data_IF_750839073963
#
_entry.id   IF_750839073963
#
_cell.length_a   1.000
_cell.length_b   1.000
_cell.length_c   1.000
_cell.angle_alpha   90.00
_cell.angle_beta   90.00
_cell.angle_gamma   90.00
#
_symmetry.space_group_name_H-M   'P 1'
#
loop_
_entity.id
_entity.type
_entity.pdbx_description
1 polymer ?
#
# COMPACT_ATOMS: atom_id res chain seq x y z
N UNK A 1 -27.19 -2.26 -4.36
CA UNK A 1 -26.13 -2.92 -4.51
C UNK A 1 -25.61 -2.56 -3.11
N UNK A 2 -25.20 -1.16 -2.86
CA UNK A 2 -24.38 -1.48 -1.22
C UNK A 2 -25.12 -0.69 -0.27
N UNK A 3 -26.78 -0.27 -0.16
CA UNK A 3 -27.32 0.25 0.99
C UNK A 3 -27.01 -0.77 1.60
N UNK A 4 -26.69 -2.05 2.10
CA UNK A 4 -27.00 -2.90 3.44
C UNK A 4 -25.96 -3.04 4.14
N UNK A 5 -24.54 -2.36 3.18
CA UNK A 5 -23.20 -2.29 3.68
C UNK A 5 -22.72 -0.51 3.75
N UNK A 6 -23.84 0.12 3.92
CA UNK A 6 -23.58 1.97 4.03
C UNK A 6 -23.59 2.57 5.42
N UNK A 7 -23.04 3.00 5.48
CA UNK A 7 -23.47 3.87 6.84
C UNK A 7 -24.69 5.05 6.28
N UNK A 8 -25.89 4.61 7.14
CA UNK A 8 -26.65 5.94 6.74
C UNK A 8 -27.03 6.85 7.70
N UNK A 9 -26.99 8.14 7.49
CA UNK A 9 -26.75 9.48 7.94
C UNK A 9 -27.67 10.37 7.69
N UNK A 10 -29.13 9.90 8.51
CA UNK A 10 -30.14 10.78 8.28
C UNK A 10 -30.67 12.41 8.38
N UNK A 11 -30.56 13.10 7.96
CA UNK A 11 -30.26 14.68 8.25
C UNK A 11 -31.65 15.37 7.99
N UNK A 12 -32.62 15.44 9.08
CA UNK A 12 -33.79 16.36 8.52
C UNK A 12 -35.27 15.86 7.51
N UNK A 13 -34.58 15.91 6.39
CA UNK A 13 -35.97 14.90 5.50
C UNK A 13 -34.93 14.58 4.08
N UNK A 14 -33.39 14.54 4.37
CA UNK A 14 -32.33 13.90 3.60
C UNK A 14 -31.44 12.65 4.22
N UNK A 15 -31.59 12.19 3.50
CA UNK A 15 -30.38 10.78 3.56
C UNK A 15 -29.17 10.58 3.53
N UNK A 16 -27.82 11.52 4.07
CA UNK A 16 -26.25 10.91 3.62
C UNK A 16 -25.89 9.77 3.86
N UNK A 17 -24.83 9.21 3.26
CA UNK A 17 -24.72 8.10 3.29
C UNK A 17 -22.73 8.92 3.75
N UNK A 18 -22.09 7.55 4.34
CA UNK A 18 -20.43 7.99 4.47
C UNK A 18 -20.01 6.89 3.16
N UNK A 19 -19.35 7.73 2.35
CA UNK A 19 -18.81 6.87 0.80
C UNK A 19 -18.09 5.64 1.25
N UNK A 20 -18.45 4.24 0.69
CA UNK A 20 -18.03 3.01 0.91
C UNK A 20 -16.67 2.67 0.15
N UNK A 21 -16.87 3.99 -1.04
CA UNK A 21 -15.86 3.51 -2.42
C UNK A 21 -15.51 5.49 -2.61
N UNK A 22 -14.33 5.27 -3.44
CA UNK A 22 -14.05 7.12 -3.99
C UNK A 22 -14.93 6.99 -5.35
N UNK A 23 -14.85 5.90 -6.07
CA UNK A 23 -15.43 6.42 -7.44
C UNK A 23 -16.45 7.51 -7.79
N UNK A 24 -17.41 7.64 -7.21
CA UNK A 24 -18.30 8.94 -7.37
C UNK A 24 -17.75 10.19 -7.56
N UNK A 25 -17.21 10.26 -6.43
CA UNK A 25 -15.82 11.56 -6.58
C UNK A 25 -15.47 11.41 -7.00
N UNK A 26 -14.23 10.67 -7.89
CA UNK A 26 -13.48 10.69 -8.85
C UNK A 26 -14.23 10.83 -10.32
N UNK A 27 -15.14 10.85 -10.70
CA UNK A 27 -15.94 10.22 -11.58
C UNK A 27 -16.96 12.18 -11.90
N UNK A 28 -17.16 12.41 -10.46
CA UNK A 28 -17.71 14.01 -10.21
C UNK A 28 -16.58 15.07 -10.94
N UNK A 29 -14.94 14.40 -10.36
CA UNK A 29 -13.62 15.18 -10.47
C UNK A 29 -13.80 15.24 -11.89
N UNK A 30 -13.47 14.00 -12.64
CA UNK A 30 -13.89 14.00 -14.22
C UNK A 30 -15.16 15.02 -14.96
N UNK A 31 -16.07 14.65 -14.67
CA UNK A 31 -16.81 15.61 -15.19
C UNK A 31 -16.92 17.00 -14.83
N UNK A 32 -16.33 17.43 -14.35
CA UNK A 32 -16.30 18.81 -14.04
C UNK A 32 -15.54 19.75 -14.73
N UNK A 33 -14.83 18.90 -16.21
CA UNK A 33 -14.61 19.96 -17.51
C UNK A 33 -14.81 18.77 -18.43
N UNK A 34 -15.28 19.55 -19.92
CA UNK A 34 -15.20 18.54 -21.30
C UNK A 34 -13.49 18.31 -21.23
N UNK A 35 -13.50 16.76 -21.74
CA UNK A 35 -12.05 16.29 -21.90
C UNK A 35 -12.14 15.95 -23.48
N UNK A 36 -10.33 16.20 -24.05
CA UNK A 36 -10.56 15.61 -25.24
C UNK A 36 -9.54 14.42 -25.16
N UNK A 37 -9.73 13.73 -26.28
CA UNK A 37 -8.82 12.37 -26.20
C UNK A 37 -7.30 12.54 -26.02
N UNK A 38 -6.83 13.74 -26.32
CA UNK A 38 -5.58 14.34 -26.23
C UNK A 38 -5.37 14.58 -24.63
N UNK A 39 -6.22 14.68 -23.95
CA UNK A 39 -6.13 14.57 -22.19
C UNK A 39 -6.16 12.97 -21.95
N UNK A 40 -6.53 12.44 -22.44
CA UNK A 40 -6.29 11.14 -21.75
C UNK A 40 -5.20 10.37 -22.54
N UNK A 41 -4.71 9.62 -21.35
CA UNK A 41 -5.06 8.80 -19.95
C UNK A 41 -5.45 10.08 -19.11
N UNK A 42 -6.39 9.96 -17.90
CA UNK A 42 -6.43 10.78 -16.99
C UNK A 42 -6.36 9.76 -15.73
N UNK A 43 -5.51 9.95 -14.96
CA UNK A 43 -5.60 9.25 -13.61
C UNK A 43 -5.87 10.41 -12.23
N UNK A 44 -6.77 9.62 -11.39
CA UNK A 44 -7.18 10.27 -10.40
C UNK A 44 -7.00 9.47 -9.63
N UNK A 45 -5.62 9.79 -8.31
CA UNK A 45 -5.51 9.08 -6.87
C UNK A 45 -5.64 10.02 -5.94
N UNK A 46 -6.41 9.04 -4.96
CA UNK A 46 -6.79 9.66 -3.53
C UNK A 46 -6.25 8.06 -2.41
N UNK A 47 -5.56 9.31 -1.44
CA UNK A 47 -5.41 7.94 -0.08
C UNK A 47 -6.82 8.11 0.78
N UNK A 48 -7.96 7.87 -0.09
CA UNK A 48 -9.21 8.09 0.64
C UNK A 48 -9.53 7.22 1.46
N UNK A 49 -10.15 7.72 2.24
CA UNK A 49 -10.85 7.11 3.66
C UNK A 49 -12.54 6.81 3.61
N UNK A 50 -12.18 5.61 3.24
CA UNK A 50 -13.86 5.00 2.83
C UNK A 50 -14.71 4.03 4.14
N UNK A 51 -15.80 3.88 4.46
CA UNK A 51 -16.30 3.17 5.20
C UNK A 51 -17.34 2.23 4.85
N UNK A 52 -17.82 1.12 5.28
CA UNK A 52 -18.06 -0.26 4.96
C UNK A 52 -18.96 -0.52 6.27
N UNK A 53 -20.32 -0.86 6.02
CA UNK A 53 -20.95 -1.42 7.57
C UNK A 53 -20.78 -2.87 7.32
N UNK A 54 -19.93 -3.57 8.00
CA UNK A 54 -19.31 -4.62 8.17
C UNK A 54 -20.08 -5.09 9.01
N UNK A 55 -20.33 -6.54 9.34
CA UNK A 55 -20.93 -7.58 10.04
C UNK A 55 -19.65 -7.44 11.31
N UNK A 56 -20.34 -7.27 12.31
CA UNK A 56 -19.58 -6.94 14.40
C UNK A 56 -19.33 -8.21 13.94
N UNK A 57 -19.54 -9.73 13.75
CA UNK A 57 -18.87 -11.25 14.04
C UNK A 57 -17.62 -10.93 13.06
N UNK A 58 -17.46 -10.30 11.57
CA UNK A 58 -16.32 -10.08 10.60
C UNK A 58 -15.08 -9.85 10.84
N UNK A 59 -15.52 -8.51 11.98
CA UNK A 59 -14.08 -7.82 11.95
C UNK A 59 -12.98 -8.62 12.53
N UNK A 60 -11.55 -8.10 12.59
CA UNK A 60 -10.43 -8.92 12.76
C UNK A 60 -9.18 -7.85 12.83
N UNK A 61 -8.75 -7.32 13.92
CA UNK A 61 -7.69 -6.58 13.99
C UNK A 61 -8.01 -5.06 13.12
N UNK A 62 -6.39 -5.29 12.20
CA UNK A 62 -6.43 -4.53 11.30
C UNK A 62 -6.87 -5.15 10.06
N UNK A 63 -6.90 -6.29 9.94
CA UNK A 63 -7.76 -7.19 8.62
C UNK A 63 -8.78 -7.02 7.58
N UNK A 64 -9.63 -6.88 8.66
CA UNK A 64 -10.94 -6.43 8.49
C UNK A 64 -11.63 -5.50 9.30
N UNK A 65 -12.01 -4.21 8.86
CA UNK A 65 -12.23 -2.97 9.56
C UNK A 65 -13.69 -2.26 9.28
N UNK A 66 -14.39 -1.24 9.80
CA UNK A 66 -15.17 -0.58 9.29
C UNK A 66 -14.88 0.57 8.77
N UNK A 67 -13.73 1.47 9.09
CA UNK A 67 -13.25 2.23 8.44
C UNK A 67 -11.89 2.13 7.75
N UNK A 68 -11.80 2.21 6.54
CA UNK A 68 -10.70 1.81 5.65
C UNK A 68 -9.97 3.30 4.74
N UNK A 69 -8.61 3.13 5.00
CA UNK A 69 -8.14 4.39 4.17
C UNK A 69 -7.36 3.52 2.24
N UNK A 70 -7.31 3.48 1.29
CA UNK A 70 -7.94 2.75 0.63
C UNK A 70 -6.28 3.74 -0.56
N UNK A 71 -5.60 3.84 -0.78
CA UNK A 71 -4.82 3.93 -1.99
C UNK A 71 -5.48 3.84 -3.56
N UNK A 72 -6.25 4.60 -3.41
CA UNK A 72 -7.39 4.35 -4.19
C UNK A 72 -7.33 5.32 -5.75
N UNK A 73 -7.52 4.66 -7.09
CA UNK A 73 -6.75 5.59 -8.34
C UNK A 73 -8.24 5.37 -9.04
N UNK A 74 -8.47 5.59 -10.21
CA UNK A 74 -9.34 6.08 -11.35
C UNK A 74 -8.61 6.38 -12.57
N UNK A 75 -8.35 5.33 -13.22
CA UNK A 75 -7.88 6.04 -14.63
C UNK A 75 -8.97 5.70 -15.93
N UNK A 76 -8.86 7.09 -16.58
CA UNK A 76 -10.01 7.34 -17.60
C UNK A 76 -8.95 7.51 -19.21
N UNK A 77 -9.20 6.16 -19.80
CA UNK A 77 -8.65 6.07 -20.95
C UNK A 77 -9.43 5.88 -21.96
N UNK A 78 -8.45 5.87 -23.17
CA UNK A 78 -9.18 4.98 -24.56
C UNK A 78 -9.36 3.95 -24.56
N UNK A 79 -10.35 3.46 -25.36
CA UNK A 79 -10.05 1.92 -25.17
C UNK A 79 -8.99 1.12 -26.00
N UNK A 80 -8.30 2.22 -26.91
CA UNK A 80 -6.81 1.57 -27.22
C UNK A 80 -5.65 2.07 -26.22
N UNK A 81 -5.88 2.63 -25.12
CA UNK A 81 -4.83 2.67 -24.11
C UNK A 81 -4.80 1.63 -22.75
N UNK A 82 -5.86 1.05 -22.66
CA UNK A 82 -6.33 -0.09 -21.93
C UNK A 82 -4.76 -0.89 -21.61
N UNK A 83 -4.68 -1.54 -22.55
CA UNK A 83 -2.88 -2.54 -22.84
C UNK A 83 -2.04 -2.37 -21.83
N UNK A 84 -1.53 -0.43 -22.11
CA UNK A 84 -0.67 -0.04 -22.05
C UNK A 84 -0.86 0.52 -20.33
N UNK A 85 -2.00 1.07 -20.26
CA UNK A 85 -1.95 1.15 -18.32
C UNK A 85 -2.47 -0.09 -18.16
N UNK A 86 -2.99 -0.61 -18.04
CA UNK A 86 -2.90 -2.41 -17.19
C UNK A 86 -1.58 -2.42 -16.94
N UNK A 87 -0.84 -2.55 -18.15
CA UNK A 87 0.69 -3.50 -17.44
C UNK A 87 1.67 -2.22 -16.67
N UNK A 88 1.25 -0.96 -16.90
CA UNK A 88 1.73 -0.16 -16.19
C UNK A 88 1.80 -0.10 -14.97
N UNK A 89 0.39 -0.25 -14.38
CA UNK A 89 -0.33 -0.86 -13.21
C UNK A 89 0.53 -1.90 -12.16
N UNK A 90 0.24 -2.92 -13.30
CA UNK A 90 0.35 -4.23 -12.66
C UNK A 90 2.15 -3.99 -12.40
N UNK A 91 2.94 -3.85 -13.81
CA UNK A 91 3.74 -3.55 -13.35
C UNK A 91 4.54 -3.13 -11.91
N UNK A 92 3.64 -1.36 -11.15
CA UNK A 92 4.42 -0.99 -10.81
C UNK A 92 3.71 -1.64 -9.19
N UNK A 93 2.80 -2.03 -9.52
CA UNK A 93 1.92 -3.20 -8.27
C UNK A 93 3.19 -4.48 -8.10
N UNK A 94 3.49 -4.97 -8.91
CA UNK A 94 4.90 -5.86 -8.53
C UNK A 94 6.13 -5.25 -7.93
N UNK A 95 6.65 -4.05 -8.51
CA UNK A 95 7.49 -3.44 -8.07
C UNK A 95 7.70 -2.69 -6.73
N UNK A 96 6.34 -2.17 -5.98
CA UNK A 96 5.70 -2.01 -4.72
C UNK A 96 5.48 -3.08 -3.74
N UNK A 97 5.04 -4.03 -4.24
CA UNK A 97 5.26 -5.40 -3.14
C UNK A 97 6.70 -6.25 -3.35
N UNK A 98 7.63 -6.32 -3.58
CA UNK A 98 8.96 -6.60 -3.61
C UNK A 98 9.20 -5.47 -2.97
N UNK A 99 9.46 -4.50 -2.99
CA UNK A 99 10.05 -2.83 -2.25
C UNK A 99 9.62 -3.45 -1.07
N UNK A 100 8.18 -3.84 -0.72
CA UNK A 100 8.03 -3.95 0.68
C UNK A 100 8.28 -5.58 1.10
N UNK A 101 9.34 -5.88 0.31
CA UNK A 101 9.56 -8.04 1.07
C UNK A 101 8.78 -8.92 0.41
N UNK A 102 7.57 -8.50 0.22
CA UNK A 102 6.43 -9.12 -0.94
C UNK A 102 7.05 -10.30 -2.05
N UNK A 103 7.93 -11.23 -1.98
CA UNK A 103 7.98 -12.12 -2.49
C UNK A 103 7.38 -13.16 -3.69
N UNK A 104 6.38 -13.37 -2.21
CA UNK A 104 5.20 -14.77 -3.05
C UNK A 104 4.08 -14.06 -2.67
N UNK A 105 3.56 -13.88 -3.93
CA UNK A 105 2.04 -13.70 -3.90
C UNK A 105 1.36 -14.62 -5.06
N UNK A 106 -0.12 -14.58 -4.84
CA UNK A 106 -1.11 -15.26 -6.04
C UNK A 106 -1.59 -14.03 -6.50
N UNK A 107 -1.53 -14.40 -7.82
CA UNK A 107 -2.64 -13.60 -8.99
C UNK A 107 -3.85 -13.96 -9.36
N UNK A 108 -4.78 -13.61 -9.06
CA UNK A 108 -6.10 -14.37 -9.62
C UNK A 108 -6.65 -13.64 -10.78
N UNK A 109 -6.78 -13.72 -12.18
CA UNK A 109 -7.76 -13.31 -13.39
C UNK A 109 -9.26 -13.75 -12.86
N UNK A 110 -10.41 -12.83 -12.14
CA UNK A 110 -10.91 -12.96 -12.05
C UNK A 110 -12.51 -12.75 -13.40
N UNK A 111 -13.08 -13.51 -14.25
CA UNK A 111 -13.99 -13.44 -14.95
C UNK A 111 -15.47 -14.03 -14.98
N UNK A 112 -16.07 -13.20 -16.00
CA UNK A 112 -17.58 -14.22 -15.69
C UNK A 112 -17.85 -15.21 -16.04
N UNK A 113 -18.84 -15.83 -15.70
CA UNK A 113 -19.07 -17.38 -15.50
C UNK A 113 -19.81 -17.17 -17.12
N UNK A 114 -19.15 -18.11 -17.78
CA UNK A 114 -19.53 -18.28 -19.21
C UNK A 114 -21.24 -19.44 -19.33
N UNK A 115 -21.68 -20.25 -18.22
CA UNK A 115 -23.21 -20.41 -18.32
C UNK A 115 -23.93 -19.70 -17.62
N UNK A 116 -23.69 -18.84 -17.19
CA UNK A 116 -24.31 -17.66 -16.32
C UNK A 116 -24.28 -16.22 -16.85
N UNK A 117 -24.40 -15.44 -17.94
CA UNK A 117 -24.37 -14.18 -18.22
C UNK A 117 -25.53 -13.29 -17.55
N UNK A 118 -26.67 -13.80 -17.71
CA UNK A 118 -27.70 -13.06 -17.00
C UNK A 118 -27.17 -12.71 -15.75
N UNK A 119 -26.36 -12.97 -14.33
CA UNK A 119 -25.84 -12.25 -13.75
C UNK A 119 -24.91 -10.60 -13.91
N UNK A 120 -24.47 -10.71 -15.09
CA UNK A 120 -23.24 -9.50 -15.13
C UNK A 120 -23.84 -8.64 -16.62
N UNK A 121 -23.40 -7.43 -15.79
CA UNK A 121 -23.56 -6.30 -16.95
C UNK A 121 -22.94 -5.88 -18.04
N UNK A 122 -23.01 -4.81 -19.06
CA UNK A 122 -22.34 -5.30 -20.50
C UNK A 122 -22.49 -5.80 -21.18
N UNK A 123 -22.31 -5.51 -22.67
CA UNK A 123 -22.27 -6.14 -23.79
C UNK A 123 -21.50 -7.33 -23.86
N UNK A 124 -21.37 -8.24 -24.67
CA UNK A 124 -19.93 -9.14 -24.88
C UNK A 124 -19.19 -8.86 -25.72
N UNK A 125 -18.79 -7.89 -26.47
CA UNK A 125 -17.88 -7.18 -26.49
C UNK A 125 -17.27 -6.47 -25.13
N UNK A 126 -17.73 -5.75 -24.80
CA UNK A 126 -17.19 -5.02 -23.63
C UNK A 126 -16.29 -5.89 -22.94
N UNK A 127 -17.00 -7.27 -22.02
CA UNK A 127 -16.41 -8.12 -21.43
C UNK A 127 -14.60 -8.92 -22.38
N UNK A 128 -14.92 -9.46 -23.39
CA UNK A 128 -14.17 -9.74 -24.16
C UNK A 128 -12.94 -8.74 -24.55
N UNK A 129 -13.23 -7.68 -24.46
CA UNK A 129 -12.23 -6.63 -24.93
C UNK A 129 -11.22 -6.67 -23.48
N UNK A 130 -12.35 -6.46 -22.40
CA UNK A 130 -11.66 -6.28 -20.91
C UNK A 130 -10.59 -7.24 -20.71
N UNK A 131 -11.48 -8.77 -20.54
CA UNK A 131 -10.34 -9.80 -20.39
C UNK A 131 -9.30 -9.90 -21.30
N UNK A 132 -9.64 -9.78 -22.77
CA UNK A 132 -8.28 -9.78 -23.28
C UNK A 132 -7.19 -8.59 -22.89
N UNK A 133 -7.29 -7.94 -22.44
CA UNK A 133 -6.93 -6.12 -21.99
C UNK A 133 -6.21 -6.70 -20.65
N UNK A 134 -6.78 -7.51 -19.62
CA UNK A 134 -5.93 -7.85 -18.68
C UNK A 134 -5.09 -9.27 -18.71
N UNK A 135 -5.79 -9.88 -19.77
CA UNK A 135 -4.17 -11.33 -20.51
C UNK A 135 -2.80 -10.70 -21.04
N UNK A 136 -3.16 -9.19 -21.74
CA UNK A 136 -2.26 -9.24 -22.75
C UNK A 136 -1.30 -8.48 -21.69
N UNK A 137 -2.14 -7.62 -20.29
CA UNK A 137 -1.34 -7.26 -19.79
C UNK A 137 -0.58 -7.89 -18.75
N UNK A 138 -0.87 -9.12 -18.44
CA UNK A 138 -0.36 -10.23 -17.92
C UNK A 138 0.91 -10.66 -18.83
N UNK A 139 0.30 -11.13 -19.57
CA UNK A 139 1.78 -11.75 -20.41
C UNK A 139 2.96 -10.73 -21.28
N UNK A 140 2.75 -9.22 -20.85
CA UNK A 140 3.36 -8.39 -21.47
C UNK A 140 4.63 -8.10 -19.91
N UNK A 141 4.29 -8.32 -19.15
CA UNK A 141 5.13 -8.24 -17.90
C UNK A 141 5.68 -9.56 -17.29
N UNK A 142 4.92 -10.77 -18.35
CA UNK A 142 5.10 -11.74 -17.72
C UNK A 142 5.29 -12.61 -16.38
N UNK A 143 3.77 -12.14 -15.93
CA UNK A 143 3.13 -12.27 -14.73
C UNK A 143 2.08 -13.85 -15.02
N UNK A 144 2.31 -14.90 -14.43
CA UNK A 144 1.41 -15.87 -14.68
C UNK A 144 0.11 -15.51 -13.52
N UNK A 145 -1.06 -15.97 -14.30
CA UNK A 145 -1.92 -15.48 -13.36
C UNK A 145 -3.24 -16.51 -13.57
N UNK A 146 -3.79 -17.01 -12.22
CA UNK A 146 -4.42 -17.95 -12.51
C UNK A 146 -6.11 -17.45 -12.75
N UNK A 147 -6.95 -18.40 -13.69
CA UNK A 147 -7.84 -17.72 -14.37
C UNK A 147 -9.41 -18.25 -13.43
N UNK A 148 -10.37 -17.55 -12.63
CA UNK A 148 -11.46 -17.89 -12.07
C UNK A 148 -12.73 -17.13 -12.64
N UNK A 149 -13.08 -18.14 -12.89
CA UNK A 149 -14.15 -18.32 -13.67
C UNK A 149 -15.68 -17.91 -12.67
N UNK A 150 -16.52 -17.02 -12.70
CA UNK A 150 -17.64 -16.99 -12.01
C UNK A 150 -17.06 -15.99 -11.23
N UNK A 151 -15.79 -15.79 -10.68
CA UNK A 151 -15.58 -14.76 -9.56
C UNK A 151 -15.00 -12.90 -10.05
N UNK A 152 -15.48 -12.74 -11.29
CA UNK A 152 -16.10 -11.52 -11.32
C UNK A 152 -17.12 -10.80 -10.76
N UNK A 153 -16.62 -9.38 -10.64
CA UNK A 153 -18.10 -8.64 -10.56
C UNK A 153 -18.58 -8.28 -11.53
N UNK A 154 -19.97 -7.83 -10.98
CA UNK A 154 -21.20 -8.02 -12.12
C UNK A 154 -21.16 -6.98 -13.45
N UNK A 155 -19.77 -5.72 -12.74
CA UNK A 155 -19.67 -4.96 -14.03
C UNK A 155 -17.93 -4.92 -14.58
N UNK A 156 -17.32 -5.90 -14.51
CA UNK A 156 -16.17 -6.29 -15.30
C UNK A 156 -15.58 -7.46 -14.71
N UNK A 157 -14.27 -7.59 -15.32
CA UNK A 157 -13.20 -8.91 -14.95
C UNK A 157 -12.56 -7.75 -13.89
N UNK A 158 -11.45 -9.04 -13.03
CA UNK A 158 -10.85 -8.18 -12.49
C UNK A 158 -9.12 -8.97 -12.22
N UNK A 159 -8.55 -8.11 -12.17
CA UNK A 159 -7.37 -8.52 -11.79
C UNK A 159 -6.88 -8.85 -10.08
N UNK A 160 -6.82 -9.37 -9.33
CA UNK A 160 -6.36 -9.59 -7.82
C UNK A 160 -5.14 -9.90 -7.30
N UNK A 161 -4.58 -9.28 -6.53
CA UNK A 161 -3.12 -9.78 -6.05
C UNK A 161 -3.44 -10.03 -4.82
N UNK A 162 -3.34 -11.07 -4.40
CA UNK A 162 -3.03 -11.91 -2.81
C UNK A 162 -1.84 -12.16 -2.27
N UNK A 163 -1.49 -11.24 -1.13
CA UNK A 163 -0.58 -11.66 -0.26
C UNK A 163 -0.93 -12.72 0.85
N UNK A 164 0.08 -13.55 0.81
CA UNK A 164 0.36 -14.88 1.95
C UNK A 164 0.79 -14.30 3.45
N UNK A 165 -0.08 -14.63 4.45
CA UNK A 165 0.71 -14.15 5.84
C UNK A 165 1.45 -15.53 6.36
N UNK A 166 2.10 -14.98 7.13
CA UNK A 166 3.18 -15.85 7.68
C UNK A 166 2.11 -17.80 8.22
N UNK A 167 1.07 -18.15 8.52
CA UNK A 167 -0.09 -18.99 8.29
C UNK A 167 -0.29 -19.53 6.94
N UNK A 168 -0.21 -18.86 6.07
CA UNK A 168 -0.56 -19.21 4.86
C UNK A 168 -1.83 -18.43 4.50
N UNK A 169 -2.76 -17.79 4.98
CA UNK A 169 -3.88 -17.37 4.91
C UNK A 169 -3.37 -15.94 3.85
N UNK A 170 -4.44 -15.92 3.01
CA UNK A 170 -4.72 -15.11 1.41
C UNK A 170 -5.34 -14.06 2.00
N UNK A 171 -4.75 -12.78 1.71
CA UNK A 171 -4.93 -11.64 1.94
C UNK A 171 -5.08 -10.64 0.53
N UNK A 172 -6.38 -10.22 0.16
CA UNK A 172 -6.20 -9.49 -1.19
C UNK A 172 -5.93 -7.83 -0.59
N UNK A 173 -4.96 -7.86 -1.26
CA UNK A 173 -4.00 -6.17 -1.82
C UNK A 173 -4.42 -5.67 -2.62
N UNK A 174 -4.00 -5.82 -3.81
CA UNK A 174 -4.30 -5.00 -5.30
C UNK A 174 -5.26 -5.31 -5.47
N UNK A 175 -5.81 -4.62 -6.35
CA UNK A 175 -7.00 -4.81 -7.46
C UNK A 175 -7.13 -4.02 -8.36
N UNK A 176 -7.27 -4.63 -9.22
CA UNK A 176 -7.43 -3.86 -10.98
C UNK A 176 -8.41 -4.28 -11.45
N UNK A 177 -9.37 -3.52 -11.91
CA UNK A 177 -10.94 -3.62 -11.94
C UNK A 177 -11.19 -2.64 -13.44
N UNK A 178 -12.00 -3.30 -14.09
CA UNK A 178 -12.60 -2.83 -15.41
C UNK A 178 -14.00 -2.29 -14.44
N UNK A 179 -14.62 -0.99 -15.20
CA UNK A 179 -16.07 -0.94 -14.65
C UNK A 179 -17.00 -0.25 -16.08
N UNK A 180 -17.72 -1.13 -16.28
CA UNK A 180 -18.59 -0.90 -17.37
C UNK A 180 -20.12 0.22 -17.38
N UNK A 181 -20.38 -0.43 -15.82
CA UNK A 181 -21.44 0.05 -15.17
C UNK A 181 -21.08 1.76 -14.68
N UNK A 182 -20.42 2.13 -13.98
CA UNK A 182 -20.04 3.80 -13.83
C UNK A 182 -20.14 4.73 -14.95
N UNK A 183 -19.17 4.76 -15.86
CA UNK A 183 -19.20 5.09 -17.12
C UNK A 183 -20.43 5.73 -17.54
N UNK A 184 -21.57 4.64 -18.38
CA UNK A 184 -23.10 4.38 -18.36
C UNK A 184 -23.43 5.59 -17.80
N UNK A 185 -23.59 5.00 -16.21
CA UNK A 185 -24.44 5.29 -15.38
C UNK A 185 -24.20 7.08 -15.02
N UNK A 186 -23.10 7.62 -15.00
CA UNK A 186 -22.71 9.22 -14.89
C UNK A 186 -22.87 9.51 -16.64
N UNK A 187 -22.66 9.22 -17.33
CA UNK A 187 -23.01 9.65 -18.72
C UNK A 187 -21.38 10.68 -18.53
N UNK A 188 -19.90 9.92 -18.49
CA UNK A 188 -18.70 10.60 -19.23
C UNK A 188 -18.46 9.99 -20.10
N UNK A 189 -18.02 11.07 -20.80
CA UNK A 189 -17.45 11.23 -22.23
C UNK A 189 -15.98 11.96 -22.54
N UNK A 190 -15.61 11.91 -23.64
CA UNK A 190 -14.35 12.52 -23.88
C UNK A 190 -14.96 13.09 -25.11
N UNK A 191 -14.33 13.61 -25.66
CA UNK A 191 -14.24 14.57 -27.43
C UNK A 191 -13.52 13.71 -28.01
N UNK A 192 -13.64 13.26 -29.02
CA UNK A 192 -12.95 11.68 -29.87
C UNK A 192 -12.22 13.14 -31.17
N UNK A 193 -11.21 12.66 -31.89
CA UNK A 193 -10.99 13.39 -33.25
C UNK A 193 -12.10 13.79 -34.33
N UNK A 194 -12.81 12.83 -34.25
CA UNK A 194 -14.32 13.04 -35.05
C UNK A 194 -14.78 13.92 -34.46
N UNK A 195 -14.63 14.29 -33.47
CA UNK A 195 -15.50 15.45 -32.72
C UNK A 195 -16.95 15.00 -32.05
N UNK A 196 -16.68 13.61 -31.91
CA UNK A 196 -18.18 12.79 -31.58
C UNK A 196 -17.54 12.61 -30.09
N UNK A 197 -18.39 12.63 -28.96
CA UNK A 197 -18.77 12.37 -27.76
C UNK A 197 -18.29 10.80 -27.88
N UNK A 198 -17.56 10.34 -26.89
CA UNK A 198 -17.22 8.54 -26.89
C UNK A 198 -17.12 8.57 -25.14
N UNK A 199 -17.84 7.15 -25.51
CA UNK A 199 -17.43 6.94 -23.68
C UNK A 199 -16.45 6.50 -23.49
N UNK A 200 -15.81 7.14 -21.65
CA UNK A 200 -14.30 6.87 -21.54
C UNK A 200 -14.12 5.38 -20.56
N UNK A 201 -13.24 4.64 -20.88
CA UNK A 201 -12.61 3.43 -20.13
C UNK A 201 -12.26 3.65 -18.74
N UNK A 202 -12.86 3.10 -17.46
CA UNK A 202 -12.55 3.48 -16.98
C UNK A 202 -11.91 1.90 -15.49
N UNK A 203 -11.11 2.29 -15.79
CA UNK A 203 -9.88 1.84 -14.53
C UNK A 203 -9.93 1.73 -13.21
N UNK A 204 -10.50 0.90 -12.17
CA UNK A 204 -10.11 0.92 -11.09
C UNK A 204 -8.94 0.24 -10.38
N UNK A 205 -8.03 1.41 -9.66
CA UNK A 205 -6.93 0.89 -9.16
C UNK A 205 -6.71 0.75 -7.75
N UNK A 206 -6.13 0.09 -6.56
CA UNK A 206 -5.31 -0.06 -5.22
C UNK A 206 -3.88 -1.23 -5.59
N UNK A 207 -3.33 -0.32 -5.33
CA UNK A 207 -1.92 -1.27 -4.87
C UNK A 207 -1.55 -1.94 -3.95
N UNK A 208 -1.94 -1.24 -3.04
CA UNK A 208 -1.49 -1.69 -1.41
C UNK A 208 -3.19 -2.44 -1.35
N UNK A 209 -4.23 -1.89 -1.39
CA UNK A 209 -6.06 -2.00 -0.98
C UNK A 209 -5.53 -1.01 0.18
N UNK A 210 -6.16 -1.85 0.66
CA UNK A 210 -6.67 -0.45 2.87
C UNK A 210 -5.02 -0.97 3.21
N UNK A 211 -4.51 0.12 3.84
CA UNK A 211 -3.33 0.46 4.87
C UNK A 211 -3.62 -0.19 5.79
N UNK A 212 -4.83 -0.41 6.36
CA UNK A 212 -5.03 -1.15 7.44
C UNK A 212 -4.36 -2.43 7.30
N UNK A 213 -5.05 -3.06 5.99
CA UNK A 213 -5.12 -4.30 5.71
C UNK A 213 -3.38 -4.55 5.23
N UNK A 214 -3.02 -3.76 5.07
CA UNK A 214 -1.61 -3.78 4.14
C UNK A 214 -0.36 -3.85 5.51
N UNK A 215 -0.93 -2.77 6.58
CA UNK A 215 0.05 -2.94 7.59
C UNK A 215 -0.20 -4.22 8.80
N UNK A 216 -1.36 -4.32 8.35
CA UNK A 216 -1.18 -5.60 9.37
C UNK A 216 -0.40 -6.95 8.53
N UNK A 217 -0.54 -7.55 6.82
CA UNK A 217 0.34 -8.02 6.50
C UNK A 217 1.32 -8.04 6.02
N UNK A 218 2.21 -6.77 6.88
CA UNK A 218 4.05 -6.20 6.63
C UNK A 218 3.73 -6.79 8.34
N UNK A 219 3.01 -6.41 9.29
CA UNK A 219 3.49 -6.60 10.36
C UNK A 219 3.43 -8.16 10.86
N UNK A 220 2.30 -8.86 10.56
CA UNK A 220 2.43 -10.75 10.05
C UNK A 220 3.83 -11.06 9.56
N UNK A 221 4.39 -10.55 8.21
CA UNK A 221 5.71 -10.79 6.93
C UNK A 221 6.35 -10.61 8.06
N UNK A 222 6.74 -9.44 8.28
CA UNK A 222 8.25 -9.79 8.87
C UNK A 222 8.15 -9.96 10.65
N UNK A 223 7.09 -10.55 11.20
CA UNK A 223 6.82 -11.00 12.76
C UNK A 223 7.09 -10.05 13.33
N UNK A 224 7.00 -8.39 12.70
CA UNK A 224 7.40 -7.21 13.68
C UNK A 224 8.43 -6.81 13.85
N UNK A 225 9.70 -7.08 12.74
CA UNK A 225 11.00 -7.12 12.60
C UNK A 225 11.21 -5.90 11.12
N UNK A 226 10.48 -5.29 11.35
CA UNK A 226 10.41 -4.19 10.07
C UNK A 226 11.87 -4.27 9.49
N UNK A 227 12.21 -3.89 8.13
CA UNK A 227 13.20 -3.49 7.92
C UNK A 227 13.66 -1.35 8.32
N UNK A 228 14.40 -1.79 7.71
CA UNK A 228 15.00 -0.31 8.39
C UNK A 228 14.60 0.96 8.75
N UNK A 229 13.94 1.09 7.00
CA UNK A 229 13.59 2.45 6.35
C UNK A 229 11.80 2.02 6.45
N UNK A 230 11.61 1.29 7.13
CA UNK A 230 10.16 0.82 7.84
C UNK A 230 9.80 0.86 9.53
N UNK A 231 10.57 0.86 10.00
CA UNK A 231 11.01 0.62 11.71
C UNK A 231 10.22 1.98 11.97
N UNK A 232 8.91 1.85 12.71
CA UNK A 232 8.83 2.82 13.91
C UNK A 232 9.54 3.85 14.28
N UNK A 233 10.91 2.95 14.91
CA UNK A 233 11.81 3.72 15.80
C UNK A 233 13.35 2.80 15.46
N UNK A 234 14.06 3.60 14.19
CA UNK A 234 15.43 3.00 13.66
C UNK A 234 16.60 2.82 14.67
N UNK A 235 16.84 3.65 15.16
CA UNK A 235 17.70 3.84 16.31
C UNK A 235 17.06 4.30 17.36
N UNK A 236 17.94 3.75 18.79
CA UNK A 236 18.09 4.28 20.13
C UNK A 236 19.48 4.85 20.70
N UNK A 237 19.33 5.57 20.97
CA UNK A 237 21.24 6.12 22.01
C UNK A 237 20.73 5.56 23.34
N UNK A 238 21.55 5.02 24.10
CA UNK A 238 21.48 4.37 25.38
C UNK A 238 23.06 4.76 26.00
N UNK A 239 23.19 5.76 26.74
CA UNK A 239 24.09 6.21 27.68
C UNK A 239 24.31 5.09 28.79
N UNK A 240 25.44 4.65 29.24
CA UNK A 240 26.03 3.49 30.50
C UNK A 240 25.49 4.22 31.72
N UNK A 241 25.90 5.44 31.64
CA UNK A 241 25.92 6.02 33.00
C UNK A 241 25.29 7.41 32.67
N UNK A 242 24.85 8.93 33.89
CA UNK A 242 24.16 9.72 33.78
C UNK A 242 25.28 10.39 33.33
N UNK A 243 26.47 10.52 33.54
CA UNK A 243 27.38 11.17 33.27
C UNK A 243 28.41 11.04 31.32
N UNK A 244 27.23 10.23 30.66
CA UNK A 244 27.37 10.16 29.38
C UNK A 244 26.44 10.94 28.66
N UNK A 245 25.33 11.36 29.83
CA UNK A 245 24.11 12.03 28.74
C UNK A 245 24.13 13.07 27.99
N UNK A 246 25.02 14.01 28.14
CA UNK A 246 25.50 15.29 27.46
C UNK A 246 26.11 14.72 25.97
N UNK A 247 27.07 13.38 26.17
CA UNK A 247 27.03 13.07 24.56
C UNK A 247 26.30 12.20 23.52
N UNK A 248 25.51 11.38 24.51
CA UNK A 248 24.46 10.75 24.10
C UNK A 248 22.99 11.44 23.50
N UNK A 249 22.92 12.76 24.31
CA UNK A 249 21.95 13.85 23.87
C UNK A 249 23.36 14.51 22.02
N UNK A 250 24.06 14.49 21.71
CA UNK A 250 24.65 15.47 20.57
C UNK A 250 24.13 14.02 19.48
N UNK A 251 24.44 12.40 20.12
CA UNK A 251 24.89 12.06 19.10
C UNK A 251 23.18 11.88 18.63
N UNK A 252 21.95 11.24 19.62
CA UNK A 252 20.49 11.59 19.45
C UNK A 252 20.27 12.59 18.26
N UNK A 253 20.55 14.12 18.75
CA UNK A 253 20.21 15.30 18.12
C UNK A 253 21.20 15.25 16.65
N UNK A 254 22.56 14.06 16.16
CA UNK A 254 23.10 14.38 15.02
C UNK A 254 22.33 13.03 13.95
N UNK A 255 21.88 11.95 14.55
CA UNK A 255 20.83 11.11 14.54
C UNK A 255 19.58 11.77 13.35
N UNK A 256 18.91 12.39 14.36
CA UNK A 256 17.60 13.46 14.00
C UNK A 256 18.08 14.04 12.68
N UNK A 257 18.90 14.98 12.93
CA UNK A 257 19.48 15.85 11.96
C UNK A 257 19.88 15.08 10.61
N UNK A 258 20.01 13.96 10.36
CA UNK A 258 20.07 13.05 9.44
C UNK A 258 18.77 12.25 8.88
N UNK A 259 17.76 12.89 9.44
CA UNK A 259 16.89 12.02 9.38
C UNK A 259 16.01 10.97 9.95
N UNK A 260 16.71 10.03 10.63
CA UNK A 260 16.39 9.35 11.47
C UNK A 260 15.34 9.54 12.42
N UNK A 261 14.32 8.27 12.44
CA UNK A 261 13.35 7.91 13.36
C UNK A 261 14.50 7.69 15.16
N UNK A 262 14.78 8.27 15.75
CA UNK A 262 15.70 7.55 17.18
C UNK A 262 15.00 8.34 18.25
N UNK A 263 14.98 7.33 19.45
CA UNK A 263 14.91 7.52 20.48
C UNK A 263 16.15 7.67 21.65
N UNK A 264 16.36 8.69 22.39
CA UNK A 264 16.95 8.47 23.56
C UNK A 264 16.63 7.53 24.75
N UNK A 265 17.29 6.80 25.18
CA UNK A 265 17.23 5.89 26.54
C UNK A 265 17.65 5.67 27.59
N UNK A 266 17.92 7.34 28.43
CA UNK A 266 18.29 7.43 29.69
C UNK A 266 17.56 7.14 30.73
N UNK A 267 17.07 6.03 31.02
CA UNK A 267 16.65 4.99 31.89
C UNK A 267 17.44 4.53 33.08
N UNK A 268 17.47 5.02 33.75
CA UNK A 268 18.22 4.25 35.15
C UNK A 268 18.63 2.79 35.45
N UNK A 269 18.09 2.22 34.08
CA UNK A 269 18.26 0.59 34.00
C UNK A 269 19.60 0.47 33.95
N UNK A 270 20.03 -1.27 34.25
CA UNK A 270 20.83 -1.86 33.80
C UNK A 270 21.68 -1.53 32.27
N UNK A 271 22.23 -1.29 31.63
CA UNK A 271 22.57 -1.18 30.40
C UNK A 271 22.25 -2.36 29.57
N UNK A 272 22.15 -3.67 29.78
CA UNK A 272 22.47 -5.13 29.63
C UNK A 272 20.71 -4.78 28.93
N UNK A 273 19.65 -4.74 30.34
CA UNK A 273 18.58 -4.80 30.45
C UNK A 273 17.82 -3.51 29.12
N UNK A 274 18.50 -2.37 29.34
CA UNK A 274 17.94 -1.47 28.56
C UNK A 274 18.38 -1.93 26.75
N UNK A 275 19.33 -2.80 26.53
CA UNK A 275 19.60 -3.25 25.38
C UNK A 275 18.59 -4.33 24.71
N UNK A 276 17.89 -5.11 25.91
CA UNK A 276 17.30 -6.43 25.85
C UNK A 276 15.58 -5.65 25.79
N UNK A 277 15.24 -4.57 26.48
CA UNK A 277 14.33 -3.94 25.54
C UNK A 277 14.07 -3.46 24.25
N UNK A 278 15.22 -2.83 23.86
CA UNK A 278 14.99 -2.79 22.53
C UNK A 278 15.19 -3.69 21.44
N UNK A 279 15.68 -5.01 21.73
CA UNK A 279 15.65 -5.78 21.14
C UNK A 279 14.07 -6.62 21.12
N UNK A 280 13.51 -6.38 22.37
CA UNK A 280 12.13 -6.76 22.52
C UNK A 280 11.04 -6.31 21.86
N UNK A 281 11.48 -4.63 21.69
CA UNK A 281 10.70 -3.37 20.67
C UNK A 281 11.23 -3.96 19.18
N UNK A 282 11.86 -4.66 18.85
CA UNK A 282 12.81 -4.61 17.39
C UNK A 282 13.33 -3.72 16.87
N UNK A 283 14.38 -3.00 17.37
CA UNK A 283 14.20 -1.91 17.11
C UNK A 283 16.00 -2.27 16.44
N UNK A 284 15.46 -1.71 15.24
CA UNK A 284 16.52 -2.17 13.91
C UNK A 284 18.70 -1.71 14.58
N UNK A 285 18.72 -1.04 14.72
CA UNK A 285 20.24 -0.21 15.56
C UNK A 285 20.25 -0.10 16.93
N UNK A 286 20.88 -0.18 18.09
CA UNK A 286 20.97 0.43 19.16
C UNK A 286 22.64 1.26 19.53
N UNK A 287 22.85 2.24 19.64
CA UNK A 287 23.56 2.70 19.84
C UNK A 287 24.01 3.23 21.36
N UNK A 288 25.06 2.57 21.65
CA UNK A 288 25.44 2.47 23.46
C UNK A 288 26.65 3.32 23.53
N UNK A 289 26.65 4.44 24.36
CA UNK A 289 27.85 5.66 24.31
C UNK A 289 27.76 5.17 26.29
N UNK A 290 29.53 4.87 26.31
CA UNK A 290 30.44 4.64 27.44
C UNK A 290 31.31 5.84 27.42
N UNK A 291 32.10 5.49 28.62
CA UNK A 291 33.31 6.66 29.04
C UNK A 291 34.46 6.47 28.25
N UNK A 292 34.59 5.30 27.21
CA UNK A 292 35.57 5.53 25.84
C UNK A 292 34.81 5.52 24.86
N UNK A 293 33.52 5.73 24.63
CA UNK A 293 32.40 6.43 24.02
C UNK A 293 32.64 7.53 23.40
N UNK A 294 32.86 8.51 24.81
CA UNK A 294 32.86 9.83 24.76
C UNK A 294 34.15 10.94 24.48
N UNK A 295 35.33 9.51 25.45
CA UNK A 295 36.95 9.86 25.34
C UNK A 295 37.14 10.24 24.09
N UNK A 296 36.69 9.22 22.82
CA UNK A 296 37.21 9.12 21.45
C UNK A 296 35.65 9.74 20.71
N UNK A 297 34.86 10.56 20.65
CA UNK A 297 33.97 10.87 19.62
C UNK A 297 33.07 9.74 19.13
N UNK A 298 33.18 8.46 19.37
CA UNK A 298 32.58 6.83 18.76
C UNK A 298 31.21 6.51 19.53
N UNK A 299 30.54 5.72 18.69
CA UNK A 299 29.55 4.96 19.52
C UNK A 299 29.86 3.35 19.50
N UNK A 300 29.19 2.49 20.15
CA UNK A 300 29.34 0.97 19.89
C UNK A 300 28.00 0.84 19.38
N UNK A 301 27.97 0.60 18.37
CA UNK A 301 26.93 -0.13 17.18
C UNK A 301 26.70 -1.40 17.46
N UNK A 302 25.67 -1.82 17.79
CA UNK A 302 25.14 -3.17 17.81
C UNK A 302 23.60 -3.05 16.81
N UNK A 303 23.55 -3.99 16.10
CA UNK A 303 22.23 -4.64 15.21
C UNK A 303 21.22 -5.42 15.91
N UNK A 304 20.08 -5.11 15.38
CA UNK A 304 18.61 -6.33 16.09
C UNK A 304 19.16 -7.93 16.06
N UNK A 305 19.09 -8.64 16.74
CA UNK A 305 19.75 -9.79 16.25
C UNK A 305 20.93 -10.23 17.02
N UNK A 306 21.32 -9.77 18.03
CA UNK A 306 22.16 -9.50 19.08
C UNK A 306 23.89 -9.79 18.13
N UNK A 307 23.42 -9.15 17.03
CA UNK A 307 25.00 -8.64 15.95
C UNK A 307 25.63 -7.27 16.66
N UNK A 308 27.03 -7.94 17.01
CA UNK A 308 27.54 -6.65 17.64
C UNK A 308 28.43 -5.93 16.56
N UNK A 309 28.00 -4.47 16.00
CA UNK A 309 29.25 -4.58 14.57
C UNK A 309 30.65 -3.69 15.20
N UNK A 310 30.62 -3.12 16.41
CA UNK A 310 31.74 -2.57 16.84
C UNK A 310 31.58 -1.33 17.13
N UNK A 311 32.74 -0.64 17.69
CA UNK A 311 33.17 0.84 17.75
C UNK A 311 33.16 1.59 16.49
N UNK A 312 32.27 3.05 16.43
CA UNK A 312 32.42 3.57 15.05
C UNK A 312 32.69 4.91 15.35
N UNK A 313 32.97 5.94 14.26
CA UNK A 313 32.35 7.06 14.26
C UNK A 313 31.33 7.24 13.91
N UNK A 314 30.94 8.65 14.10
CA UNK A 314 29.11 9.23 13.94
C UNK A 314 28.88 8.90 12.34
N UNK A 315 29.84 9.47 11.83
CA UNK A 315 30.02 9.66 10.53
C UNK A 315 30.02 8.53 9.76
N UNK A 316 31.09 7.39 9.64
CA UNK A 316 31.15 5.97 9.70
C UNK A 316 29.00 5.20 9.78
N UNK A 317 29.39 5.78 11.02
CA UNK A 317 28.09 5.08 11.14
C UNK A 317 26.94 5.53 10.28
N UNK A 318 26.46 6.77 9.92
CA UNK A 318 25.73 7.58 8.98
C UNK A 318 26.12 6.68 7.37
N UNK A 319 27.39 6.46 7.39
CA UNK A 319 28.00 6.35 5.83
C UNK A 319 26.97 4.90 5.91
N UNK A 320 27.04 3.74 6.70
CA UNK A 320 26.66 2.52 6.91
C UNK A 320 25.70 2.12 6.77
N UNK A 321 24.76 3.54 7.51
CA UNK A 321 23.23 3.14 7.27
C UNK A 321 22.70 3.64 6.03
N UNK A 322 23.46 4.85 5.72
CA UNK A 322 22.51 5.20 3.94
C UNK A 322 22.94 4.09 2.88
N UNK A 323 23.62 3.06 3.35
CA UNK A 323 24.18 2.36 2.20
C UNK A 323 23.01 1.25 2.29
N UNK A 324 22.57 0.47 3.44
CA UNK A 324 21.81 -0.01 3.72
C UNK A 324 20.18 0.49 3.22
N UNK A 325 20.15 1.82 3.23
CA UNK A 325 18.65 2.85 3.16
C UNK A 325 18.77 2.84 1.65
N UNK A 326 19.80 2.92 0.93
CA UNK A 326 19.97 3.31 -0.91
C UNK A 326 20.00 1.96 -1.27
N UNK A 327 20.13 0.74 -0.72
CA UNK A 327 20.01 -0.68 -0.68
C UNK A 327 18.35 -1.09 -1.16
N UNK A 328 18.52 -1.93 -2.38
CA UNK A 328 17.18 -2.12 -2.78
C UNK A 328 17.01 -3.53 -2.27
N UNK A 329 17.39 -3.81 -1.03
CA UNK A 329 17.03 -5.03 -0.15
C UNK A 329 16.12 -4.72 1.18
#
# INVERSE_FOLDING_TARGET
FYRDKMFIVPIEKEEYVLKPMNCPGHILIYKSKVRSYKDLPIKLAEIGTVYRNELSGTLHGLLRVRSITIDDAHIFCQPSQIEDELSKVLGLAIKMLNKFGFEKFRVDLSVRDPHNKGKYMGSDEEWDRAEQGLISALKRINLDAKRMEGEAVFYGPKIDIKLLDALGREWQATTIQFDFNLPKRFDITYMDRDGMRKEVVVIHRAIYGSLERFIGCLIEHYSGAFPLWLAPVQLVVMPITNKENEYAEEVYTACLRQGFRVELNEKSDKIGARIRDAEVQKIPYSLVVGKKEVEQETVSVRKRGRVTIGVMRLDEFFEMIKKELGGEN
#
